data_IF_583099853535
#
_entry.id   IF_583099853535
#
_cell.length_a   1.000
_cell.length_b   1.000
_cell.length_c   1.000
_cell.angle_alpha   90.00
_cell.angle_beta   90.00
_cell.angle_gamma   90.00
#
_symmetry.space_group_name_H-M   'P 1'
#
loop_
_entity.id
_entity.type
_entity.pdbx_description
1 polymer ?
#
# COMPACT_ATOMS: atom_id res chain seq x y z
N UNK A 1 -7.20 15.02 14.23
CA UNK A 1 -5.86 13.94 14.10
C UNK A 1 -6.10 12.55 14.19
N UNK A 2 -6.79 11.56 13.15
CA UNK A 2 -5.68 10.63 12.88
C UNK A 2 -5.32 10.28 12.21
N UNK A 3 -4.29 9.47 12.67
CA UNK A 3 -3.13 9.08 11.15
C UNK A 3 -3.57 8.36 10.44
N UNK A 4 -4.34 8.65 9.57
CA UNK A 4 -4.95 7.96 8.11
C UNK A 4 -4.07 6.78 7.90
N UNK A 5 -3.80 5.47 8.40
CA UNK A 5 -2.84 4.57 8.34
C UNK A 5 -2.77 3.69 7.23
N UNK A 6 -1.38 3.15 6.50
CA UNK A 6 -1.53 2.51 5.50
C UNK A 6 -3.08 1.64 5.75
N UNK A 7 -3.68 1.39 4.36
CA UNK A 7 -4.75 0.43 4.61
C UNK A 7 -4.73 -0.70 5.21
N UNK A 8 -3.41 -1.59 4.84
CA UNK A 8 -3.21 -2.62 5.10
C UNK A 8 -1.95 -3.25 5.79
N UNK A 9 -2.03 -2.46 6.81
CA UNK A 9 -2.01 -2.82 8.12
C UNK A 9 -2.11 -3.54 9.15
N UNK A 10 -3.73 -3.31 8.89
CA UNK A 10 -4.60 -4.24 9.51
C UNK A 10 -4.51 -6.14 9.36
N UNK A 11 -4.16 -5.94 8.23
CA UNK A 11 -4.49 -7.24 7.25
C UNK A 11 -3.73 -9.17 8.46
N UNK A 12 -3.95 -9.45 8.94
CA UNK A 12 -3.74 -10.39 9.72
C UNK A 12 -2.53 -10.99 9.47
N UNK A 13 -1.21 -12.01 10.20
CA UNK A 13 -0.35 -12.88 9.37
C UNK A 13 -1.08 -13.89 8.85
N UNK A 14 -1.34 -14.78 7.51
CA UNK A 14 -1.17 -15.94 7.05
C UNK A 14 -0.83 -17.01 7.65
N UNK A 15 -1.67 -18.07 8.50
CA UNK A 15 -0.91 -19.02 8.67
C UNK A 15 -0.90 -20.04 7.52
N UNK A 16 -0.23 -20.73 7.02
CA UNK A 16 0.24 -22.29 6.07
C UNK A 16 -0.47 -23.16 6.10
N UNK A 17 -0.88 -24.17 5.69
CA UNK A 17 -1.70 -24.78 5.49
C UNK A 17 -1.65 -25.87 6.95
N UNK A 18 -0.33 -26.64 7.13
CA UNK A 18 -0.12 -27.20 8.29
C UNK A 18 0.04 -26.66 9.17
N UNK A 19 0.91 -25.37 9.76
CA UNK A 19 0.16 -24.44 10.60
C UNK A 19 -1.55 -24.20 11.14
N UNK A 20 -2.03 -23.86 10.57
CA UNK A 20 -3.18 -23.36 10.66
C UNK A 20 -4.23 -24.83 10.98
N UNK A 21 -3.62 -25.87 10.56
CA UNK A 21 -4.44 -27.23 10.94
C UNK A 21 -3.49 -27.74 11.78
N UNK A 22 -2.68 -27.34 11.91
CA UNK A 22 -2.11 -27.60 13.84
C UNK A 22 -2.84 -27.10 14.73
N UNK A 23 -2.88 -25.65 14.47
CA UNK A 23 -3.94 -24.89 15.07
C UNK A 23 -5.21 -25.54 15.90
N UNK A 24 -5.26 -26.03 14.76
CA UNK A 24 -7.10 -26.45 14.32
C UNK A 24 -7.12 -28.04 15.63
N UNK A 25 -5.99 -28.91 15.05
CA UNK A 25 -6.27 -29.84 15.53
C UNK A 25 -6.15 -29.80 17.16
N UNK A 26 -5.11 -28.91 17.71
CA UNK A 26 -4.51 -28.28 19.19
C UNK A 26 -5.59 -28.23 19.84
N UNK A 27 -6.25 -27.01 19.13
CA UNK A 27 -7.77 -26.64 19.82
C UNK A 27 -8.87 -27.35 19.99
N UNK A 28 -9.05 -28.43 19.34
CA UNK A 28 -10.00 -29.28 19.06
C UNK A 28 -9.24 -30.18 20.01
N UNK A 29 -8.54 -30.95 20.19
CA UNK A 29 -7.95 -31.96 21.61
C UNK A 29 -7.86 -31.23 22.80
N UNK A 30 -8.04 -29.94 22.89
CA UNK A 30 -8.24 -28.78 24.17
C UNK A 30 -9.97 -28.85 24.50
N UNK A 31 -10.52 -28.85 23.94
CA UNK A 31 -12.02 -28.85 24.27
C UNK A 31 -12.61 -30.38 24.14
N UNK A 32 -11.63 -31.28 23.83
CA UNK A 32 -12.01 -32.46 24.08
C UNK A 32 -11.73 -33.18 25.35
N UNK A 33 -10.29 -32.93 26.02
CA UNK A 33 -10.49 -32.71 27.61
C UNK A 33 -11.32 -32.41 28.53
N UNK A 34 -12.23 -31.53 28.22
CA UNK A 34 -13.06 -30.50 28.70
C UNK A 34 -14.62 -31.36 28.99
N UNK A 35 -14.66 -31.85 27.75
CA UNK A 35 -15.98 -32.46 27.75
C UNK A 35 -15.87 -34.16 27.68
N UNK A 36 -15.05 -34.39 28.00
CA UNK A 36 -14.38 -35.66 28.55
C UNK A 36 -14.60 -36.29 30.11
N UNK A 37 -14.51 -34.55 30.83
CA UNK A 37 -15.03 -34.61 32.26
C UNK A 37 -16.96 -34.74 32.44
N UNK A 38 -17.36 -35.10 31.30
CA UNK A 38 -19.30 -35.18 31.12
C UNK A 38 -19.49 -36.23 31.44
N UNK A 39 -20.37 -36.82 32.99
CA UNK A 39 -20.96 -37.91 32.56
C UNK A 39 -22.11 -38.14 31.56
N UNK A 40 -21.89 -39.16 30.96
CA UNK A 40 -22.54 -39.60 29.84
C UNK A 40 -22.21 -40.75 29.10
N UNK A 41 -23.45 -41.75 29.09
CA UNK A 41 -23.26 -42.93 28.37
C UNK A 41 -22.18 -43.58 27.35
N UNK A 42 -21.42 -44.31 27.29
CA UNK A 42 -19.91 -44.65 26.59
C UNK A 42 -20.15 -43.78 25.38
N UNK A 43 -21.02 -44.27 24.53
CA UNK A 43 -21.36 -44.19 23.22
C UNK A 43 -22.05 -42.85 22.70
N UNK A 44 -22.92 -42.46 23.66
CA UNK A 44 -22.97 -40.53 23.97
C UNK A 44 -22.39 -39.88 24.32
N UNK A 45 -20.82 -40.41 25.21
CA UNK A 45 -19.41 -39.14 25.13
C UNK A 45 -19.03 -39.61 24.14
N UNK A 46 -18.42 -40.92 23.40
CA UNK A 46 -17.87 -40.42 22.23
C UNK A 46 -18.40 -39.71 20.96
N UNK A 47 -19.70 -39.78 20.90
CA UNK A 47 -20.75 -39.21 19.82
C UNK A 47 -20.00 -37.56 20.09
N UNK A 48 -20.47 -37.34 21.61
CA UNK A 48 -20.18 -35.79 21.93
C UNK A 48 -18.87 -35.17 22.20
N UNK A 49 -17.72 -36.08 22.20
CA UNK A 49 -16.43 -35.52 22.09
C UNK A 49 -16.26 -35.43 20.63
N UNK A 50 -16.45 -36.69 19.43
CA UNK A 50 -15.86 -36.12 18.32
C UNK A 50 -16.68 -35.15 17.83
N UNK A 51 -17.54 -35.20 17.78
CA UNK A 51 -19.00 -33.71 17.50
C UNK A 51 -18.13 -32.40 17.46
N UNK A 52 -17.97 -32.13 18.85
CA UNK A 52 -16.91 -30.88 19.26
C UNK A 52 -15.81 -30.89 19.36
N UNK A 53 -14.89 -31.73 18.58
CA UNK A 53 -13.65 -31.86 18.01
C UNK A 53 -14.22 -30.92 16.49
N UNK A 54 -14.52 -32.19 16.06
CA UNK A 54 -15.33 -31.75 14.33
C UNK A 54 -15.82 -30.02 14.21
N UNK A 55 -16.51 -29.72 15.08
CA UNK A 55 -16.87 -28.35 15.10
C UNK A 55 -16.06 -27.50 15.49
N UNK A 56 -14.76 -27.51 16.44
CA UNK A 56 -14.18 -26.88 17.00
C UNK A 56 -12.92 -26.48 15.91
N UNK A 57 -12.18 -27.65 15.24
CA UNK A 57 -11.62 -27.50 14.05
C UNK A 57 -11.90 -26.76 13.55
N UNK A 58 -13.45 -27.27 12.86
CA UNK A 58 -13.93 -26.31 11.57
C UNK A 58 -14.21 -25.02 12.08
N UNK A 59 -14.91 -24.27 13.21
CA UNK A 59 -14.15 -22.95 13.19
C UNK A 59 -13.30 -22.20 13.37
N UNK A 60 -11.75 -22.81 13.98
CA UNK A 60 -10.67 -22.13 13.90
C UNK A 60 -10.36 -21.93 12.59
N UNK A 61 -10.40 -23.02 11.90
CA UNK A 61 -10.30 -22.87 10.55
C UNK A 61 -10.70 -21.61 9.60
N UNK A 62 -12.15 -21.69 9.23
CA UNK A 62 -12.87 -20.84 8.62
C UNK A 62 -13.02 -19.59 9.23
N UNK A 63 -12.99 -19.47 10.74
CA UNK A 63 -12.82 -18.00 11.44
C UNK A 63 -10.91 -17.04 11.01
N UNK A 64 -9.97 -18.26 10.79
CA UNK A 64 -8.98 -17.59 10.41
C UNK A 64 -8.99 -17.30 9.12
N UNK A 65 -9.32 -18.47 7.85
CA UNK A 65 -9.91 -17.55 6.87
C UNK A 65 -10.60 -16.28 6.68
N UNK A 66 -11.84 -16.60 6.96
CA UNK A 66 -12.95 -15.17 7.26
C UNK A 66 -11.86 -14.26 7.89
N UNK A 67 -11.61 -13.98 9.01
CA UNK A 67 -10.35 -13.04 9.21
C UNK A 67 -9.31 -12.08 8.39
N UNK A 68 -9.10 -13.04 7.55
CA UNK A 68 -7.91 -12.56 6.54
C UNK A 68 -8.56 -11.87 5.70
N UNK A 69 -10.17 -11.92 5.48
CA UNK A 69 -10.95 -11.50 4.29
C UNK A 69 -11.43 -9.86 5.28
N UNK A 70 -12.21 -9.85 6.54
CA UNK A 70 -12.85 -9.35 6.98
C UNK A 70 -11.49 -7.85 7.78
N UNK A 71 -10.44 -8.38 7.76
CA UNK A 71 -9.13 -7.34 8.11
C UNK A 71 -8.43 -6.71 6.56
N UNK A 72 -8.85 -7.22 5.75
CA UNK A 72 -8.24 -6.79 4.25
C UNK A 72 -9.23 -5.75 3.69
N UNK A 73 -8.85 -4.16 3.73
CA UNK A 73 -9.67 -3.26 2.89
C UNK A 73 -10.26 -4.02 1.38
N UNK A 74 -11.81 -3.96 1.33
CA UNK A 74 -11.96 -3.62 -0.49
C UNK A 74 -11.24 -2.81 -1.13
N UNK A 75 -10.78 -3.09 -2.19
CA UNK A 75 -9.99 -2.65 -3.09
C UNK A 75 -10.48 -1.35 -3.81
N UNK A 76 -11.95 -1.61 -4.19
CA UNK A 76 -13.15 -0.70 -4.83
C UNK A 76 -12.97 0.60 -4.15
N UNK A 77 -12.96 0.63 -2.53
CA UNK A 77 -12.91 1.57 -1.73
C UNK A 77 -12.15 1.67 -1.32
N UNK A 78 -10.93 2.19 -1.55
CA UNK A 78 -9.60 2.55 -1.31
C UNK A 78 -9.32 3.71 -2.28
N UNK A 79 -8.90 4.65 -1.70
CA UNK A 79 -8.11 5.85 -2.31
C UNK A 79 -7.54 5.00 -4.07
N UNK A 80 -7.78 6.30 -4.71
CA UNK A 80 -7.36 5.74 -6.09
C UNK A 80 -5.69 5.52 -6.17
N UNK A 81 -4.69 6.32 -5.33
CA UNK A 81 -3.62 6.35 -5.73
C UNK A 81 -2.89 4.46 -4.63
N UNK A 82 -4.05 4.05 -3.44
CA UNK A 82 -3.53 2.80 -3.27
C UNK A 82 -4.56 1.37 -3.95
N UNK A 83 -5.38 1.65 -4.89
CA UNK A 83 -5.84 1.10 -5.73
C UNK A 83 -4.40 0.92 -6.70
N UNK A 84 -4.23 1.83 -7.37
CA UNK A 84 -3.37 1.54 -8.39
C UNK A 84 -1.24 0.99 -7.98
N UNK A 85 -1.39 1.12 -6.63
CA UNK A 85 -0.27 0.48 -5.76
C UNK A 85 -0.55 -1.14 -5.80
N UNK A 86 -1.68 -1.36 -5.57
CA UNK A 86 -2.40 -2.48 -5.33
C UNK A 86 -1.98 -3.13 -7.21
N UNK A 87 -2.59 -2.71 -8.02
CA UNK A 87 -2.15 -3.23 -8.93
C UNK A 87 -0.88 -3.41 -9.62
N UNK A 88 0.38 -2.38 -9.24
CA UNK A 88 1.40 -2.44 -9.54
C UNK A 88 2.56 -3.23 -8.93
N UNK A 89 1.54 -3.73 -7.66
CA UNK A 89 2.88 -4.37 -6.72
C UNK A 89 2.72 -5.93 -6.87
N UNK A 90 1.02 -5.94 -7.03
CA UNK A 90 0.67 -7.72 -6.54
C UNK A 90 -0.69 -8.37 -7.75
N UNK A 91 -0.79 -7.05 -8.64
CA UNK A 91 -1.92 -7.17 -9.35
C UNK A 91 -3.42 -7.34 -8.94
N UNK A 92 -4.55 -6.42 -9.25
CA UNK A 92 -5.77 -6.60 -8.45
C UNK A 92 -6.58 -7.64 -8.88
N UNK A 93 -6.42 -8.07 -9.55
CA UNK A 93 -7.18 -9.60 -10.22
C UNK A 93 -6.38 -10.41 -9.90
N UNK A 94 -5.25 -11.00 -9.33
CA UNK A 94 -4.89 -11.74 -8.91
C UNK A 94 -5.15 -12.04 -7.08
N UNK A 95 -4.69 -10.84 -6.90
CA UNK A 95 -5.53 -10.35 -5.25
C UNK A 95 -6.55 -10.86 -5.25
N UNK A 96 -7.51 -10.03 -5.70
CA UNK A 96 -9.29 -10.74 -5.61
C UNK A 96 -9.40 -12.16 -5.67
N UNK A 97 -8.81 -12.64 -6.56
CA UNK A 97 -8.88 -14.11 -6.70
C UNK A 97 -8.61 -15.19 -5.51
N UNK A 98 -7.39 -14.48 -5.32
CA UNK A 98 -6.91 -14.90 -4.15
C UNK A 98 -8.11 -15.04 -3.09
N UNK A 99 -8.32 -13.86 -2.64
CA UNK A 99 -9.41 -13.33 -1.48
C UNK A 99 -10.54 -14.40 -1.10
N UNK A 100 -11.00 -14.52 -3.12
CA UNK A 100 -12.47 -15.14 -3.17
C UNK A 100 -11.69 -16.91 -2.94
N UNK A 101 -10.39 -17.20 -3.15
CA UNK A 101 -10.29 -19.00 -2.60
C UNK A 101 -10.23 -18.72 -1.18
N UNK A 102 -9.93 -17.80 -0.48
CA UNK A 102 -9.85 -18.07 1.18
C UNK A 102 -11.25 -17.91 1.42
N UNK A 103 -12.26 -17.01 1.18
CA UNK A 103 -13.83 -17.13 1.17
C UNK A 103 -14.83 -18.55 0.66
N UNK A 104 -14.30 -19.20 -0.39
CA UNK A 104 -14.65 -20.50 -0.63
C UNK A 104 -14.17 -21.53 0.52
N UNK A 105 -12.94 -21.26 0.59
CA UNK A 105 -12.46 -22.22 1.74
C UNK A 105 -13.42 -22.35 2.94
N UNK A 106 -13.18 -20.84 3.70
CA UNK A 106 -13.64 -20.79 4.50
C UNK A 106 -15.31 -21.18 4.85
N UNK A 107 -16.39 -20.83 3.82
CA UNK A 107 -17.61 -21.43 3.68
C UNK A 107 -17.52 -23.09 3.34
N UNK A 108 -17.54 -23.66 2.41
CA UNK A 108 -16.76 -25.31 2.80
C UNK A 108 -16.33 -25.72 3.82
N UNK A 109 -15.78 -25.28 4.74
CA UNK A 109 -14.97 -25.67 6.15
C UNK A 109 -16.25 -25.59 6.76
N UNK A 110 -17.14 -24.46 6.68
CA UNK A 110 -17.80 -24.61 7.57
C UNK A 110 -19.01 -25.46 7.66
N UNK A 111 -19.68 -25.53 6.00
CA UNK A 111 -20.41 -26.64 5.45
C UNK A 111 -20.26 -28.11 5.99
N UNK A 112 -18.48 -28.28 5.63
CA UNK A 112 -18.22 -29.63 5.92
C UNK A 112 -18.44 -29.69 7.64
N UNK A 113 -18.14 -29.18 8.37
CA UNK A 113 -18.28 -29.46 9.87
C UNK A 113 -19.62 -29.29 10.53
N UNK A 114 -20.47 -28.49 9.49
CA UNK A 114 -21.94 -28.77 10.19
C UNK A 114 -21.84 -30.40 10.11
N UNK A 115 -21.77 -30.53 8.11
CA UNK A 115 -22.53 -32.18 7.58
C UNK A 115 -21.67 -33.34 8.24
N UNK A 116 -20.64 -33.37 8.63
CA UNK A 116 -19.80 -34.38 9.59
C UNK A 116 -19.97 -34.15 11.34
N UNK A 117 -20.54 -32.83 11.72
CA UNK A 117 -21.31 -32.94 13.31
C UNK A 117 -22.50 -33.73 13.33
N UNK A 118 -23.60 -33.58 12.33
CA UNK A 118 -24.95 -34.30 11.49
C UNK A 118 -24.41 -36.05 11.96
N UNK A 119 -23.30 -36.67 11.32
CA UNK A 119 -23.20 -37.72 10.75
C UNK A 119 -22.87 -38.11 11.98
N UNK A 120 -22.05 -37.63 13.09
CA UNK A 120 -21.67 -37.89 13.60
C UNK A 120 -22.19 -38.41 14.78
N UNK A 121 -23.37 -37.73 15.06
CA UNK A 121 -24.34 -37.71 16.16
C UNK A 121 -25.22 -38.71 15.88
N UNK A 122 -25.27 -39.62 14.32
CA UNK A 122 -26.34 -40.63 14.26
C UNK A 122 -25.18 -42.10 14.47
N UNK A 123 -24.12 -41.87 14.37
CA UNK A 123 -22.74 -42.71 14.37
C UNK A 123 -23.03 -43.89 15.56
N UNK A 124 -23.47 -45.75 15.39
CA UNK A 124 -23.61 -46.41 16.06
C UNK A 124 -22.47 -46.90 16.97
N UNK A 125 -21.66 -46.48 16.13
CA UNK A 125 -20.27 -47.10 17.16
C UNK A 125 -19.20 -45.85 17.54
N UNK A 126 -18.36 -46.05 18.15
CA UNK A 126 -17.61 -44.98 18.70
C UNK A 126 -16.38 -44.93 17.65
N UNK A 127 -15.96 -46.19 17.08
CA UNK A 127 -15.14 -46.38 16.22
C UNK A 127 -15.46 -45.43 14.83
N UNK A 128 -17.13 -46.00 14.82
CA UNK A 128 -17.83 -44.90 13.63
C UNK A 128 -17.58 -43.49 13.55
N UNK A 129 -17.79 -43.11 15.21
CA UNK A 129 -17.35 -41.68 15.36
C UNK A 129 -15.98 -41.34 14.78
N UNK A 130 -15.31 -41.80 15.09
CA UNK A 130 -13.68 -41.36 15.08
C UNK A 130 -13.59 -41.72 13.66
N UNK A 131 -14.06 -42.41 12.85
CA UNK A 131 -14.03 -42.30 11.49
C UNK A 131 -14.10 -41.36 10.45
N UNK A 132 -15.24 -41.34 10.88
CA UNK A 132 -15.97 -39.60 10.27
C UNK A 132 -15.37 -38.70 10.59
N UNK A 133 -15.05 -38.60 12.07
CA UNK A 133 -13.62 -37.34 12.30
C UNK A 133 -12.21 -37.16 11.30
N UNK A 134 -11.91 -38.59 11.31
CA UNK A 134 -10.60 -38.72 10.50
C UNK A 134 -10.95 -38.36 9.30
N UNK A 135 -11.89 -38.59 8.37
CA UNK A 135 -12.46 -38.31 7.07
C UNK A 135 -12.76 -36.66 7.01
N UNK A 136 -13.20 -36.07 7.83
CA UNK A 136 -13.35 -34.53 8.02
C UNK A 136 -11.94 -34.04 7.73
N UNK A 137 -11.16 -34.18 8.75
CA UNK A 137 -9.82 -33.37 9.03
C UNK A 137 -9.22 -33.83 7.51
N UNK A 138 -9.06 -35.12 6.91
CA UNK A 138 -8.75 -35.68 5.59
C UNK A 138 -9.19 -34.30 4.72
N UNK A 139 -10.18 -34.19 4.77
CA UNK A 139 -11.10 -33.36 3.36
C UNK A 139 -10.49 -31.82 3.85
N UNK A 140 -10.52 -31.15 5.02
CA UNK A 140 -10.32 -29.82 5.67
C UNK A 140 -8.69 -29.52 5.09
N UNK A 141 -7.90 -30.82 5.38
CA UNK A 141 -6.17 -30.34 5.07
C UNK A 141 -6.31 -30.35 3.32
N UNK A 142 -7.36 -31.28 2.80
CA UNK A 142 -7.09 -30.83 1.45
C UNK A 142 -8.03 -30.13 0.76
N UNK A 143 -8.66 -29.10 1.57
CA UNK A 143 -8.83 -28.06 0.92
C UNK A 143 -7.59 -26.97 1.44
N UNK A 144 -7.22 -26.83 2.11
CA UNK A 144 -5.98 -25.99 2.43
C UNK A 144 -4.88 -26.31 1.85
N UNK A 145 -4.65 -27.32 0.89
CA UNK A 145 -3.66 -27.67 0.14
C UNK A 145 -4.05 -26.94 -0.91
N UNK A 146 -5.25 -27.40 -1.58
CA UNK A 146 -6.06 -26.79 -2.77
C UNK A 146 -5.26 -25.32 -2.94
N UNK A 147 -5.85 -24.65 -1.43
CA UNK A 147 -5.56 -23.01 -2.06
C UNK A 147 -4.01 -21.96 -1.21
N UNK A 148 -3.28 -23.31 -1.21
CA UNK A 148 -2.22 -23.45 -0.87
C UNK A 148 -1.34 -22.12 -1.64
N UNK A 149 -1.26 -22.17 -3.22
CA UNK A 149 -0.60 -20.94 -3.87
C UNK A 149 -1.42 -19.76 -3.49
N UNK A 150 -2.63 -19.50 -2.79
CA UNK A 150 -3.20 -18.27 -2.86
C UNK A 150 -3.14 -17.92 -1.48
N UNK A 151 -2.62 -18.47 -0.61
CA UNK A 151 -2.09 -18.20 0.40
C UNK A 151 -0.77 -17.91 0.59
N UNK A 152 -0.19 -18.12 -0.05
CA UNK A 152 1.62 -17.94 -0.45
C UNK A 152 1.51 -16.50 -0.92
N UNK A 153 0.58 -16.61 -1.98
CA UNK A 153 0.72 -15.20 -2.38
C UNK A 153 0.07 -13.91 -1.69
N UNK A 154 -1.07 -13.99 -0.93
CA UNK A 154 -1.57 -13.35 -0.10
C UNK A 154 -0.76 -12.96 1.12
N UNK A 155 0.10 -13.75 1.69
CA UNK A 155 1.27 -14.06 2.41
C UNK A 155 2.08 -12.97 2.00
N UNK A 156 2.85 -13.01 0.73
CA UNK A 156 4.05 -12.12 0.25
C UNK A 156 3.47 -11.13 0.37
N UNK A 157 1.88 -10.69 -0.89
CA UNK A 157 1.31 -9.46 -1.17
C UNK A 157 1.15 -8.58 0.03
N UNK A 158 1.02 -9.47 1.23
CA UNK A 158 0.67 -8.57 2.43
C UNK A 158 2.14 -7.87 2.83
N UNK A 159 3.44 -8.61 2.69
CA UNK A 159 4.06 -7.77 3.01
C UNK A 159 4.70 -6.29 2.45
N UNK A 160 4.74 -6.57 0.89
CA UNK A 160 4.67 -5.56 0.33
C UNK A 160 3.80 -4.33 0.27
N UNK A 161 2.64 -4.80 1.14
CA UNK A 161 1.24 -3.69 0.54
C UNK A 161 1.08 -2.94 2.27
N UNK A 162 2.18 -3.59 3.15
CA UNK A 162 1.98 -2.87 4.35
C UNK A 162 3.66 -2.20 4.69
N UNK A 163 4.17 -2.33 3.59
CA UNK A 163 5.18 -1.21 3.35
C UNK A 163 4.71 0.51 2.81
N UNK A 164 3.41 0.27 2.17
CA UNK A 164 3.40 1.66 1.20
C UNK A 164 3.11 2.68 2.15
N UNK A 165 3.32 3.66 1.51
CA UNK A 165 3.87 4.93 2.50
C UNK A 165 2.13 5.40 3.40
N UNK A 166 2.29 5.95 4.00
CA UNK A 166 1.30 6.62 4.83
C UNK A 166 1.02 7.88 4.39
N UNK A 167 -0.30 8.51 3.77
CA UNK A 167 -0.51 9.23 3.41
C UNK A 167 -1.89 10.25 4.16
N UNK A 168 -1.47 11.50 4.87
CA UNK A 168 -2.80 11.92 5.60
C UNK A 168 -3.52 13.04 4.14
N UNK A 169 -4.71 13.05 4.28
CA UNK A 169 -6.02 13.72 3.49
C UNK A 169 -5.51 15.13 3.69
N UNK A 170 -4.33 15.79 3.07
CA UNK A 170 -4.02 17.14 3.30
C UNK A 170 -3.32 17.52 1.93
N UNK A 171 -3.77 18.56 1.82
CA UNK A 171 -2.96 19.74 0.42
C UNK A 171 -1.39 18.96 0.16
N UNK A 172 -1.21 18.24 -0.89
CA UNK A 172 -0.32 17.86 -1.35
C UNK A 172 0.44 17.97 -2.36
N UNK A 173 1.68 18.92 -2.31
CA UNK A 173 2.72 19.28 -3.22
C UNK A 173 3.49 18.20 -3.65
N UNK A 174 4.31 17.38 -4.74
CA UNK A 174 4.78 16.72 -5.21
C UNK A 174 5.90 17.62 -5.54
N UNK A 175 7.29 17.28 -5.30
CA UNK A 175 8.74 17.58 -5.97
C UNK A 175 9.09 17.04 -6.63
N UNK A 176 9.54 17.81 -7.92
CA UNK A 176 9.61 17.24 -9.09
C UNK A 176 11.12 17.70 -9.92
N UNK A 177 11.79 16.67 -10.78
CA UNK A 177 13.22 17.27 -11.38
C UNK A 177 14.01 16.62 -11.08
N UNK A 178 15.40 17.27 -11.85
CA UNK A 178 16.48 16.21 -11.89
C UNK A 178 16.89 15.88 -10.52
N UNK A 179 18.04 15.14 -10.18
CA UNK A 179 18.81 14.48 -9.02
C UNK A 179 19.86 16.03 -9.03
N UNK A 180 19.82 15.90 -7.88
CA UNK A 180 21.14 16.74 -7.40
C UNK A 180 20.42 18.68 -7.92
N UNK A 181 19.55 18.97 -8.05
CA UNK A 181 18.76 19.95 -8.24
C UNK A 181 18.35 21.19 -7.24
N UNK A 182 18.44 20.22 -5.72
CA UNK A 182 18.19 20.90 -4.56
C UNK A 182 16.79 20.12 -4.04
N UNK A 183 16.05 19.45 -4.58
CA UNK A 183 14.73 19.24 -4.13
C UNK A 183 14.87 18.79 -2.26
N UNK A 184 15.31 17.96 -2.35
CA UNK A 184 15.72 17.28 -1.05
C UNK A 184 16.11 18.26 -0.04
N UNK A 185 16.92 19.10 -0.29
CA UNK A 185 17.40 20.44 0.63
C UNK A 185 15.93 21.30 0.55
N UNK A 186 15.32 21.89 -0.50
CA UNK A 186 14.55 22.56 -0.55
C UNK A 186 13.21 21.80 0.64
N UNK A 187 13.11 20.64 0.22
CA UNK A 187 12.13 19.84 1.03
C UNK A 187 12.25 20.28 2.89
N UNK A 188 13.43 20.20 3.26
CA UNK A 188 14.22 20.11 4.67
C UNK A 188 13.73 21.63 4.77
N UNK A 189 14.09 22.38 4.17
CA UNK A 189 14.06 23.87 4.19
C UNK A 189 12.60 24.18 4.03
N UNK A 190 12.06 23.64 3.42
CA UNK A 190 10.39 23.59 3.61
C UNK A 190 9.50 23.20 4.71
N UNK A 191 9.79 22.62 4.99
CA UNK A 191 8.90 21.65 6.42
C UNK A 191 9.93 21.76 7.39
N UNK A 192 11.14 22.15 7.77
CA UNK A 192 11.62 21.87 8.82
C UNK A 192 12.57 20.80 8.65
N UNK A 193 13.47 20.32 9.54
CA UNK A 193 14.22 19.03 9.62
C UNK A 193 13.57 17.27 9.81
N UNK A 194 12.40 17.68 10.00
CA UNK A 194 11.69 16.67 10.30
C UNK A 194 11.03 16.23 9.06
N UNK A 195 11.55 15.01 8.26
CA UNK A 195 11.56 14.41 6.63
C UNK A 195 11.22 12.70 7.07
N UNK A 196 9.98 12.53 7.28
CA UNK A 196 10.07 10.79 7.03
C UNK A 196 10.14 10.09 5.81
N UNK A 197 10.98 9.69 5.96
CA UNK A 197 11.30 8.28 4.71
C UNK A 197 9.95 7.20 4.44
N UNK A 198 9.68 7.17 3.23
CA UNK A 198 8.96 6.05 3.49
C UNK A 198 9.17 5.16 2.15
N UNK A 199 8.68 3.55 2.43
CA UNK A 199 9.15 2.92 1.12
C UNK A 199 8.29 3.11 -0.28
N UNK A 200 8.37 3.37 -1.41
CA UNK A 200 7.29 3.51 -2.64
C UNK A 200 8.21 2.61 -3.60
N UNK A 201 7.30 1.67 -4.12
CA UNK A 201 7.30 0.86 -4.99
C UNK A 201 8.84 1.61 -6.64
N UNK A 202 10.06 0.94 -6.89
CA UNK A 202 10.64 1.31 -7.55
C UNK A 202 11.40 2.77 -7.53
N UNK A 203 11.81 2.58 -6.01
CA UNK A 203 12.62 3.61 -5.20
C UNK A 203 13.60 3.04 -4.40
N UNK A 204 14.53 3.15 -4.31
CA UNK A 204 15.90 2.40 -3.67
C UNK A 204 15.87 2.75 -2.51
N UNK A 205 15.70 4.21 -2.16
CA UNK A 205 15.77 4.97 -0.77
C UNK A 205 14.63 5.76 -0.08
N UNK A 206 13.61 4.79 -0.89
CA UNK A 206 12.11 5.87 -0.47
C UNK A 206 11.74 6.96 -0.95
N UNK A 207 10.70 7.37 -0.78
CA UNK A 207 10.08 8.94 -0.70
C UNK A 207 10.25 9.53 0.40
N UNK A 208 10.68 11.14 0.30
CA UNK A 208 10.65 12.04 1.72
C UNK A 208 9.53 12.57 1.90
N UNK A 209 8.94 12.61 3.01
CA UNK A 209 7.75 13.06 3.01
C UNK A 209 7.45 13.79 4.46
N UNK A 210 7.33 15.53 4.36
CA UNK A 210 7.81 16.20 4.72
C UNK A 210 6.14 16.92 5.52
N UNK A 211 6.20 18.17 6.31
CA UNK A 211 4.60 18.86 6.89
C UNK A 211 5.19 20.42 6.64
N UNK A 212 4.65 21.11 6.06
CA UNK A 212 4.62 22.49 6.09
C UNK A 212 3.43 23.06 6.12
N UNK A 213 3.54 23.29 7.63
CA UNK A 213 2.09 23.13 8.44
C UNK A 213 1.11 22.37 7.94
N UNK A 214 -0.13 22.11 7.71
CA UNK A 214 -0.97 21.67 6.96
C UNK A 214 -1.00 21.25 6.13
N UNK A 215 0.05 21.36 4.83
CA UNK A 215 0.63 21.16 3.68
C UNK A 215 1.43 19.69 3.78
N UNK A 216 1.68 18.74 3.09
CA UNK A 216 1.82 17.55 2.41
C UNK A 216 2.89 17.50 1.72
N UNK A 217 4.24 17.47 2.10
CA UNK A 217 5.53 17.77 0.73
C UNK A 217 6.12 16.36 0.90
N UNK A 218 5.69 16.24 -0.77
CA UNK A 218 6.33 14.97 -1.06
C UNK A 218 7.11 14.61 -2.26
N UNK A 219 8.75 14.50 -1.34
CA UNK A 219 9.84 14.39 -2.71
C UNK A 219 10.32 12.77 -3.28
N UNK A 220 10.16 12.84 -4.46
CA UNK A 220 9.85 11.45 -5.22
C UNK A 220 11.50 11.17 -5.89
N UNK A 221 12.57 11.05 -5.17
CA UNK A 221 13.61 10.69 -5.98
C UNK A 221 13.35 9.21 -6.70
N UNK A 222 14.63 9.25 -7.72
CA UNK A 222 14.36 7.92 -8.43
C UNK A 222 13.12 7.58 -8.93
N UNK A 223 12.08 9.16 -9.17
CA UNK A 223 10.67 8.54 -9.64
C UNK A 223 10.65 9.53 -10.44
N UNK A 224 10.76 11.01 -10.58
CA UNK A 224 10.43 12.46 -10.95
C UNK A 224 11.68 12.92 -11.85
N UNK A 225 13.20 12.11 -11.97
CA UNK A 225 13.69 12.59 -11.49
C UNK A 225 15.18 12.61 -13.19
N UNK A 226 14.48 11.53 -14.04
CA UNK A 226 14.73 11.17 -15.27
C UNK A 226 13.82 11.00 -16.13
N UNK A 227 14.30 11.02 -17.05
CA UNK A 227 13.00 11.11 -18.65
C UNK A 227 11.93 9.71 -18.44
N UNK A 228 11.00 10.21 -18.45
CA UNK A 228 10.02 8.76 -18.34
C UNK A 228 9.25 8.30 -18.89
N UNK A 229 9.94 8.96 -20.52
CA UNK A 229 9.96 7.56 -21.75
C UNK A 229 10.81 6.38 -21.74
N UNK A 230 11.88 6.52 -20.73
CA UNK A 230 12.76 5.45 -20.25
C UNK A 230 12.39 4.59 -19.63
N UNK A 231 11.15 5.01 -18.65
CA UNK A 231 10.27 3.91 -17.89
C UNK A 231 9.79 2.87 -18.26
N UNK A 232 9.65 1.44 -17.46
CA UNK A 232 8.98 0.74 -18.11
C UNK A 232 7.52 1.47 -17.52
N UNK A 233 6.53 0.25 -18.28
CA UNK A 233 4.83 0.52 -17.96
C UNK A 233 4.71 0.38 -16.31
N UNK A 234 5.25 -0.69 -15.74
CA UNK A 234 5.00 -0.75 -14.28
C UNK A 234 5.66 0.49 -13.03
N UNK A 235 6.34 0.97 -13.92
CA UNK A 235 7.76 2.56 -12.89
C UNK A 235 6.67 3.43 -13.54
N UNK A 236 6.07 3.55 -14.45
CA UNK A 236 5.39 5.11 -15.26
C UNK A 236 3.86 4.84 -14.49
N UNK A 237 3.09 3.86 -14.23
CA UNK A 237 2.29 3.79 -13.53
C UNK A 237 2.22 3.99 -12.26
N UNK A 238 3.55 3.66 -11.20
CA UNK A 238 3.69 3.72 -9.97
C UNK A 238 4.04 5.56 -9.64
N UNK A 239 4.37 6.24 -11.26
CA UNK A 239 4.36 7.67 -10.74
C UNK A 239 2.95 7.82 -11.56
N UNK A 240 1.96 7.86 -12.24
CA UNK A 240 0.93 8.08 -12.10
C UNK A 240 0.33 7.78 -11.25
N UNK A 241 0.46 6.59 -10.35
CA UNK A 241 -0.41 7.35 -9.06
C UNK A 241 -0.05 8.03 -8.26
N UNK A 242 1.13 8.77 -8.11
CA UNK A 242 0.89 10.35 -7.44
C UNK A 242 0.32 11.45 -7.83
N UNK A 243 -0.70 11.37 -9.16
CA UNK A 243 -1.47 12.67 -9.81
C UNK A 243 -2.75 12.28 -9.01
N UNK A 244 -2.96 11.22 -8.18
CA UNK A 244 -4.10 11.08 -7.14
C UNK A 244 -3.97 11.52 -5.62
N UNK A 245 -2.71 11.73 -5.58
CA UNK A 245 -2.20 12.17 -4.06
C UNK A 245 -1.48 14.16 -4.60
N UNK A 246 -1.02 14.14 -5.29
CA UNK A 246 -0.88 15.51 -5.73
C UNK A 246 -2.31 16.72 -6.03
N UNK A 247 -2.21 17.70 -5.50
CA UNK A 247 -2.55 19.08 -5.90
C UNK A 247 -1.99 20.35 -6.60
N UNK A 248 -0.62 20.14 -6.34
CA UNK A 248 0.39 20.57 -6.66
C UNK A 248 1.76 19.74 -6.88
N UNK A 249 2.05 19.85 -8.38
CA UNK A 249 3.78 20.20 -9.15
C UNK A 249 4.69 20.76 -8.65
N UNK A 250 6.11 20.90 -7.39
CA UNK A 250 6.61 21.60 -7.68
C UNK A 250 7.73 21.16 -8.17
N UNK A 251 8.45 21.70 -9.62
CA UNK A 251 9.30 21.55 -10.30
C UNK A 251 10.51 22.00 -10.36
N UNK A 252 11.94 21.44 -9.85
CA UNK A 252 13.41 22.16 -9.41
C UNK A 252 13.71 22.52 -10.70
N UNK A 253 14.29 23.48 -11.30
CA UNK A 253 15.35 23.56 -12.34
C UNK A 253 16.39 24.55 -11.55
N UNK A 254 17.70 23.51 -11.46
CA UNK A 254 19.01 24.30 -11.27
C UNK A 254 19.35 25.10 -12.48
N UNK A 255 19.46 26.76 -12.18
CA UNK A 255 20.29 27.32 -12.84
C UNK A 255 21.66 27.29 -13.25
N UNK A 256 22.22 26.72 -11.96
CA UNK A 256 23.56 26.65 -12.72
C UNK A 256 24.02 25.36 -13.60
N UNK A 257 23.51 24.36 -13.68
CA UNK A 257 24.01 23.06 -14.28
C UNK A 257 24.54 22.23 -13.48
N UNK A 258 25.02 23.00 -12.43
CA UNK A 258 26.11 21.43 -11.66
C UNK A 258 25.60 20.41 -10.74
N UNK A 259 24.61 20.23 -11.15
CA UNK A 259 23.05 18.77 -11.09
C UNK A 259 24.12 18.09 -12.18
N UNK A 260 24.96 18.47 -12.80
CA UNK A 260 25.41 17.05 -13.90
C UNK A 260 24.24 17.27 -15.43
N UNK A 261 23.36 18.34 -15.56
CA UNK A 261 22.18 17.87 -16.52
C UNK A 261 22.17 19.44 -17.06
N UNK A 262 22.13 19.76 -18.37
CA UNK A 262 21.93 20.89 -19.25
C UNK A 262 20.29 21.81 -18.94
N UNK A 263 19.78 22.75 -18.98
CA UNK A 263 19.30 23.23 -19.04
C UNK A 263 17.41 22.98 -19.88
N UNK A 264 18.45 22.47 -20.96
CA UNK A 264 17.38 21.73 -22.23
C UNK A 264 16.67 20.13 -21.23
N UNK A 265 17.66 19.67 -21.00
CA UNK A 265 17.45 18.24 -20.14
C UNK A 265 16.27 19.10 -19.29
N UNK A 266 16.33 19.57 -18.65
CA UNK A 266 15.81 20.16 -17.23
C UNK A 266 14.90 20.47 -17.86
N UNK A 267 14.06 21.31 -18.90
CA UNK A 267 13.16 21.66 -19.38
C UNK A 267 12.09 20.30 -20.63
N UNK A 268 12.81 19.42 -20.81
CA UNK A 268 12.24 17.95 -20.99
C UNK A 268 11.81 17.54 -20.34
N UNK A 269 12.34 17.42 -18.86
CA UNK A 269 11.33 16.45 -18.25
C UNK A 269 10.24 17.15 -17.36
N UNK A 270 10.40 18.48 -17.65
CA UNK A 270 9.54 19.36 -16.92
C UNK A 270 8.35 19.41 -18.27
N UNK A 271 8.54 18.74 -19.68
CA UNK A 271 7.59 18.96 -20.77
C UNK A 271 6.52 18.04 -20.39
N UNK A 272 7.72 16.51 -20.30
CA UNK A 272 6.85 15.35 -19.67
C UNK A 272 5.55 15.34 -18.48
N UNK A 273 6.48 15.77 -17.31
CA UNK A 273 5.98 15.94 -16.07
C UNK A 273 4.52 16.75 -16.55
N UNK A 274 4.39 17.62 -17.36
CA UNK A 274 3.40 18.41 -17.43
C UNK A 274 1.97 17.87 -18.39
N UNK A 275 2.81 17.15 -18.96
CA UNK A 275 1.72 15.93 -19.91
C UNK A 275 1.26 14.60 -19.07
N UNK A 276 2.09 14.31 -17.96
CA UNK A 276 1.19 13.67 -17.78
C UNK A 276 0.57 14.17 -16.27
N UNK A 277 0.82 15.20 -15.39
CA UNK A 277 0.25 15.29 -14.47
C UNK A 277 -0.71 16.77 -15.05
N UNK A 278 -2.31 16.42 -14.33
CA UNK A 278 -3.29 17.07 -14.31
C UNK A 278 -3.60 18.13 -12.93
N UNK A 279 -2.43 18.43 -12.97
CA UNK A 279 -2.36 19.38 -11.58
C UNK A 279 -1.45 20.90 -11.63
N UNK A 280 -1.79 21.92 -11.55
CA UNK A 280 -0.86 23.08 -11.55
C UNK A 280 0.41 22.60 -11.06
N UNK A 281 1.72 23.27 -12.24
CA UNK A 281 2.91 23.07 -12.04
C UNK A 281 3.34 24.50 -11.51
N UNK A 282 4.04 24.28 -10.47
CA UNK A 282 5.26 25.53 -10.38
C UNK A 282 6.55 25.10 -10.51
N UNK A 283 7.34 26.32 -10.81
CA UNK A 283 8.68 25.84 -11.44
C UNK A 283 9.07 26.91 -10.47
N UNK A 284 10.21 26.57 -9.58
CA UNK A 284 11.22 26.97 -8.90
C UNK A 284 12.59 26.98 -9.88
N UNK A 285 13.04 28.31 -10.18
CA UNK A 285 14.43 28.01 -10.86
C UNK A 285 15.38 28.05 -9.11
N UNK A 286 16.47 27.27 -9.64
CA UNK A 286 17.14 26.84 -7.97
C UNK A 286 18.75 27.73 -7.98
N UNK A 287 19.44 27.55 -7.21
CA UNK A 287 20.96 28.10 -7.13
C UNK A 287 20.85 29.58 -7.95
N UNK A 288 19.96 30.03 -7.81
CA UNK A 288 19.97 31.72 -8.74
C UNK A 288 21.41 32.77 -7.98
N UNK A 289 22.12 31.84 -6.90
CA UNK A 289 23.76 32.74 -6.62
C UNK A 289 24.42 32.65 -7.32
N UNK A 290 24.04 31.16 -7.72
CA UNK A 290 25.48 30.44 -8.39
C UNK A 290 25.33 30.49 -10.02
N UNK A 291 24.36 31.41 -10.63
CA UNK A 291 23.97 31.25 -11.80
C UNK A 291 23.89 33.01 -12.33
N UNK A 292 24.38 33.13 -13.56
CA UNK A 292 24.55 34.84 -14.05
C UNK A 292 22.72 35.20 -14.41
N UNK A 293 22.66 36.42 -14.10
CA UNK A 293 21.00 36.37 -14.02
C UNK A 293 20.66 36.39 -15.78
N UNK A 294 21.52 36.62 -17.03
CA UNK A 294 21.30 36.29 -18.20
C UNK A 294 20.68 35.23 -18.77
N UNK A 295 21.09 34.07 -17.94
CA UNK A 295 21.15 32.76 -18.27
C UNK A 295 20.03 32.41 -17.18
N UNK A 296 19.55 33.01 -16.16
CA UNK A 296 17.73 32.80 -15.58
C UNK A 296 17.07 33.29 -16.50
N UNK A 297 16.77 34.22 -16.90
CA UNK A 297 16.54 35.40 -17.87
C UNK A 297 15.97 34.33 -19.57
N UNK A 298 16.81 33.69 -19.72
CA UNK A 298 16.73 32.89 -20.72
C UNK A 298 15.79 31.45 -20.03
N UNK A 299 15.78 31.32 -18.96
CA UNK A 299 15.10 29.93 -18.02
C UNK A 299 13.88 30.37 -18.20
N UNK A 300 13.61 31.22 -17.76
CA UNK A 300 11.90 32.14 -17.79
C UNK A 300 11.35 32.43 -18.99
N UNK A 301 12.47 32.53 -19.92
CA UNK A 301 11.71 32.91 -21.17
C UNK A 301 11.26 31.55 -21.41
N UNK A 302 12.13 30.57 -21.74
CA UNK A 302 11.93 29.47 -22.29
C UNK A 302 10.51 28.85 -21.39
N UNK A 303 10.10 28.69 -19.78
CA UNK A 303 9.14 28.52 -19.19
C UNK A 303 8.16 29.15 -19.68
N UNK A 304 8.45 30.10 -19.93
CA UNK A 304 6.87 31.12 -20.60
C UNK A 304 6.62 30.59 -22.11
N UNK A 305 7.39 30.74 -22.89
CA UNK A 305 6.91 29.67 -24.15
C UNK A 305 6.12 28.43 -24.41
N UNK A 306 7.01 27.34 -23.15
CA UNK A 306 6.13 26.13 -22.48
C UNK A 306 4.77 26.66 -21.64
N UNK A 307 4.52 27.48 -21.74
CA UNK A 307 3.20 28.20 -21.02
C UNK A 307 3.33 27.58 -19.32
N UNK A 308 4.31 27.78 -18.80
CA UNK A 308 4.22 27.81 -17.37
C UNK A 308 3.85 28.89 -16.40
N UNK A 309 2.76 29.10 -16.17
CA UNK A 309 2.21 30.38 -15.29
C UNK A 309 2.43 30.75 -13.97
N UNK A 310 3.48 29.98 -13.21
CA UNK A 310 4.42 30.31 -12.21
C UNK A 310 5.69 29.55 -12.03
N UNK A 311 6.47 31.03 -12.24
CA UNK A 311 7.45 30.75 -12.17
C UNK A 311 8.38 31.41 -10.56
N UNK A 312 9.23 30.80 -10.16
CA UNK A 312 10.17 31.54 -9.08
C UNK A 312 11.12 31.15 -8.79
N UNK A 313 12.24 32.38 -8.67
CA UNK A 313 13.54 32.36 -8.23
C UNK A 313 13.93 32.34 -6.85
N UNK A 314 14.42 30.87 -6.94
CA UNK A 314 15.40 30.72 -5.49
C UNK A 314 16.36 29.93 -5.41
N UNK A 315 17.33 30.62 -3.91
CA UNK A 315 18.70 29.52 -3.63
C UNK A 315 17.74 29.25 -2.42
N UNK A 316 17.77 27.62 -2.81
CA UNK A 316 17.28 26.54 -1.24
C UNK A 316 18.52 26.91 -0.47
N UNK A 317 20.06 26.90 -0.48
CA UNK A 317 20.92 26.91 0.21
C UNK A 317 21.31 28.21 1.00
N UNK A 318 20.85 29.13 0.20
CA UNK A 318 21.03 30.57 0.76
C UNK A 318 19.71 31.06 1.06
N UNK A 319 18.76 30.52 1.18
CA UNK A 319 17.61 30.65 1.45
C UNK A 319 16.84 31.95 1.33
N UNK A 320 17.29 32.17 -0.27
CA UNK A 320 16.71 33.18 -0.92
C UNK A 320 14.93 32.72 -1.75
N UNK A 321 14.37 34.09 -1.54
CA UNK A 321 12.91 33.58 -1.89
C UNK A 321 11.71 32.95 -1.25
N UNK A 322 11.99 32.19 -0.04
CA UNK A 322 11.81 30.99 0.44
C UNK A 322 10.37 30.80 1.03
N UNK A 323 10.50 32.34 1.22
CA UNK A 323 8.71 32.09 2.03
C UNK A 323 8.19 33.02 0.97
N UNK A 324 8.34 33.76 -0.13
CA UNK A 324 7.61 33.98 -1.09
C UNK A 324 7.38 32.61 -1.70
N UNK A 325 7.76 31.45 -1.93
CA UNK A 325 7.55 30.60 -2.48
C UNK A 325 6.67 29.51 -1.45
N UNK A 326 6.85 29.42 0.03
CA UNK A 326 6.23 28.51 0.44
C UNK A 326 4.39 29.21 0.77
N UNK A 327 4.39 31.11 0.33
CA UNK A 327 2.79 31.51 0.40
C UNK A 327 2.17 31.32 -0.82
N UNK A 328 3.40 30.69 -2.24
CA UNK A 328 2.42 30.72 -3.13
C UNK A 328 2.18 29.43 -3.61
N UNK A 329 2.76 28.32 -2.46
CA UNK A 329 2.64 26.55 -2.82
C UNK A 329 1.25 27.08 -1.80
N UNK A 330 1.20 27.26 -0.64
CA UNK A 330 0.06 27.44 0.54
C UNK A 330 -1.07 27.68 -0.43
N UNK A 331 -1.05 28.62 -0.91
CA UNK A 331 -2.39 29.59 -1.46
C UNK A 331 -2.63 28.35 -3.04
N UNK A 332 -1.85 27.75 -3.94
CA UNK A 332 -2.35 27.29 -4.81
C UNK A 332 -2.71 25.95 -4.10
N UNK A 333 -1.91 25.48 -3.25
CA UNK A 333 -2.16 23.55 -3.01
C UNK A 333 -3.61 23.46 -2.11
N UNK A 334 -3.88 24.39 -1.00
CA UNK A 334 -5.05 24.47 -0.54
C UNK A 334 -6.23 24.91 -1.13
N UNK A 335 -6.32 26.00 -2.61
CA UNK A 335 -7.18 25.73 -3.19
C UNK A 335 -7.12 24.85 -3.90
N UNK A 336 -6.59 23.67 -4.79
CA UNK A 336 -6.72 22.83 -5.73
C UNK A 336 -7.32 21.57 -4.80
N UNK A 337 -7.00 21.89 -3.43
CA UNK A 337 -7.79 20.53 -2.75
C UNK A 337 -8.83 20.57 -2.59
N UNK A 338 -9.49 21.92 -2.08
CA UNK A 338 -10.81 22.52 -1.91
C UNK A 338 -11.35 22.32 -2.36
N UNK A 339 -10.67 22.25 -3.93
CA UNK A 339 -11.86 22.09 -5.47
C UNK A 339 -11.76 20.50 -5.80
N UNK A 340 -11.28 19.83 -5.36
CA UNK A 340 -11.38 18.26 -5.73
C UNK A 340 -12.52 17.97 -5.05
#
# INVERSE_FOLDING_TARGET
MGKEANPFKKMPTILMPDELMAKALRRGEKVAVEMRQKELPWLLKARFVEEHKVRTISSVVADNLQKVIDKTPPIRKLPKFYQEMVEVLVGIDEFKKSMGAFKWASELVRKLGNEYARKIRKARTPQQAGKLRKEFVGRVKSILEQIHPEMAFIAVAREKLKELPTFKDLPTVVIAGYPNVGKSTLLKKLTGADVEINSYPFTTKGINVGYMGEIQMVDTPGLLDRPLHERNDIELQAILALNYLANVVLFVIDASEFCGYTIEDQINLLREVKQLFNVPIIVAINKIDLASEDKIKEIEEKLKKLGVETVLKISANSEINLDTLKEKLKKIAIREFMSK
#
